data_IF_999865253707
#
_entry.id   IF_999865253707
#
_cell.length_a   1.000
_cell.length_b   1.000
_cell.length_c   1.000
_cell.angle_alpha   90.00
_cell.angle_beta   90.00
_cell.angle_gamma   90.00
#
_symmetry.space_group_name_H-M   'P 1'
#
loop_
_entity.id
_entity.type
_entity.pdbx_description
1 polymer ?
#
# COMPACT_ATOMS: atom_id res chain seq x y z
N UNK A 1 5.54 17.15 24.77
CA UNK A 1 6.00 16.32 25.96
C UNK A 1 6.21 15.27 24.55
N UNK A 2 6.88 15.29 22.98
CA UNK A 2 6.27 15.08 21.80
C UNK A 2 7.89 14.69 21.33
N UNK A 3 9.02 13.64 21.71
CA UNK A 3 10.02 13.89 21.47
C UNK A 3 10.59 12.81 20.59
N UNK A 4 9.40 11.83 20.28
CA UNK A 4 9.78 10.54 19.78
C UNK A 4 9.67 10.64 18.44
N UNK A 5 9.20 11.62 17.23
CA UNK A 5 9.11 11.42 16.45
C UNK A 5 10.12 12.00 15.47
N UNK A 6 12.30 11.24 16.20
CA UNK A 6 12.82 11.93 15.75
C UNK A 6 13.53 10.25 15.57
N UNK A 7 12.84 9.26 15.93
CA UNK A 7 14.14 8.04 16.03
C UNK A 7 14.60 7.90 14.95
N UNK A 8 15.86 7.22 15.39
CA UNK A 8 16.20 6.71 14.22
C UNK A 8 15.73 5.93 13.03
N UNK A 9 16.04 5.42 11.61
CA UNK A 9 14.81 4.66 10.89
C UNK A 9 14.98 3.28 11.27
N UNK A 10 14.34 2.38 11.07
CA UNK A 10 14.46 0.80 11.35
C UNK A 10 13.92 -0.33 9.94
N UNK A 11 13.70 0.66 9.41
CA UNK A 11 13.63 -0.08 7.80
C UNK A 11 14.56 1.26 6.97
N UNK A 12 15.83 0.41 6.35
CA UNK A 12 16.53 1.55 5.51
C UNK A 12 16.41 0.79 4.55
N UNK A 13 15.90 1.39 3.01
CA UNK A 13 16.34 0.75 1.86
C UNK A 13 17.01 1.82 0.65
N UNK A 14 18.39 1.55 -0.10
CA UNK A 14 19.21 2.12 -0.24
C UNK A 14 19.32 1.54 -1.54
N UNK A 15 19.25 2.24 -3.10
CA UNK A 15 19.47 1.59 -4.14
C UNK A 15 18.99 0.19 -4.68
N UNK A 16 17.68 -0.36 -4.05
CA UNK A 16 17.46 -1.60 -4.16
C UNK A 16 17.18 -2.11 -5.45
N UNK A 17 17.93 -2.77 -6.21
CA UNK A 17 17.83 -3.60 -7.40
C UNK A 17 17.26 -5.12 -7.38
N UNK A 18 16.46 -5.57 -7.94
CA UNK A 18 16.35 -6.96 -8.27
C UNK A 18 15.63 -7.46 -9.42
N UNK A 19 16.71 -8.21 -10.17
CA UNK A 19 16.24 -8.56 -11.49
C UNK A 19 16.00 -10.61 -11.47
N UNK A 20 15.16 -11.16 -12.69
CA UNK A 20 15.31 -11.67 -12.87
C UNK A 20 15.55 -12.26 -14.36
N UNK A 21 16.30 -12.76 -14.72
CA UNK A 21 17.19 -12.61 -15.88
C UNK A 21 17.10 -11.46 -16.43
N UNK A 22 16.22 -11.39 -17.70
CA UNK A 22 16.36 -9.88 -18.19
C UNK A 22 15.08 -8.81 -17.57
N UNK A 23 14.44 -9.60 -16.66
CA UNK A 23 13.34 -8.64 -15.85
C UNK A 23 13.94 -8.01 -14.71
N UNK A 24 13.74 -6.23 -15.00
CA UNK A 24 13.91 -5.78 -13.53
C UNK A 24 12.90 -5.91 -12.94
N UNK A 25 12.43 -6.32 -11.60
CA UNK A 25 11.23 -6.38 -11.60
C UNK A 25 11.52 -4.35 -9.79
N UNK A 26 12.46 -4.46 -9.90
CA UNK A 26 13.05 -3.15 -8.50
C UNK A 26 14.23 -2.66 -8.82
N UNK A 27 14.65 -1.80 -9.21
CA UNK A 27 15.15 -0.54 -10.42
C UNK A 27 15.49 0.44 -9.05
N UNK A 28 16.32 0.66 -8.39
CA UNK A 28 16.99 1.82 -7.37
C UNK A 28 16.31 2.28 -6.89
N UNK A 29 15.02 1.18 -6.18
CA UNK A 29 13.85 1.80 -4.95
C UNK A 29 14.99 2.34 -3.88
N UNK A 30 14.52 3.63 -3.40
CA UNK A 30 15.58 3.97 -1.80
C UNK A 30 14.00 4.60 -0.93
N UNK A 31 14.21 4.11 0.06
CA UNK A 31 13.12 5.05 1.19
C UNK A 31 13.50 4.32 2.67
N UNK A 32 13.12 4.93 3.40
CA UNK A 32 13.16 4.95 5.17
C UNK A 32 11.99 4.70 5.68
N UNK A 33 11.76 4.00 6.99
CA UNK A 33 11.04 4.18 7.58
C UNK A 33 10.92 3.72 9.14
N UNK A 34 10.18 4.39 9.78
CA UNK A 34 10.45 4.69 11.21
C UNK A 34 9.47 4.08 12.22
N UNK A 35 10.03 3.68 13.58
CA UNK A 35 9.11 3.12 14.89
C UNK A 35 7.87 3.69 14.55
N UNK A 36 6.94 3.19 14.74
CA UNK A 36 5.24 3.44 15.05
C UNK A 36 4.62 4.51 13.63
N UNK A 37 5.67 4.73 12.81
CA UNK A 37 5.20 4.66 11.36
C UNK A 37 4.51 3.80 10.72
N UNK A 38 3.68 4.12 9.76
CA UNK A 38 3.00 3.13 9.09
C UNK A 38 3.17 3.50 7.20
N UNK A 39 4.54 3.14 6.64
CA UNK A 39 4.90 3.55 5.98
C UNK A 39 4.48 2.49 4.10
N UNK A 40 3.42 3.36 3.50
CA UNK A 40 2.82 2.84 2.20
C UNK A 40 3.99 2.45 1.18
N UNK A 41 3.61 1.56 0.66
CA UNK A 41 3.93 1.65 -0.96
C UNK A 41 3.02 1.04 -1.51
N UNK A 42 2.10 1.79 -2.89
CA UNK A 42 1.20 2.04 -3.43
C UNK A 42 1.83 1.72 -4.77
N UNK A 43 0.52 1.07 -5.36
CA UNK A 43 1.16 0.97 -7.07
C UNK A 43 0.17 0.01 -7.40
N UNK A 44 0.22 -0.55 -8.98
CA UNK A 44 -0.47 -1.52 -9.84
C UNK A 44 0.50 -2.64 -9.25
N UNK A 45 -0.76 -4.07 -9.66
CA UNK A 45 0.20 -5.37 -9.62
C UNK A 45 1.07 -5.50 -10.91
N UNK A 46 2.31 -5.84 -10.51
CA UNK A 46 3.67 -6.00 -11.05
C UNK A 46 4.58 -4.67 -10.66
N UNK A 47 4.15 -3.76 -10.09
CA UNK A 47 5.00 -2.26 -9.29
C UNK A 47 6.33 -2.93 -9.05
N UNK A 48 6.26 -4.49 -8.40
CA UNK A 48 7.62 -4.35 -7.63
C UNK A 48 7.38 -4.50 -6.46
N UNK A 49 6.17 -4.09 -5.46
CA UNK A 49 5.71 -3.95 -4.08
C UNK A 49 6.28 -5.31 -3.40
N UNK A 50 5.74 -6.82 -3.81
CA UNK A 50 6.02 -7.94 -3.47
C UNK A 50 7.42 -8.40 -3.57
N UNK A 51 8.02 -8.07 -4.59
CA UNK A 51 9.41 -8.21 -4.72
C UNK A 51 10.37 -7.41 -3.61
N UNK A 52 9.79 -6.14 -3.50
CA UNK A 52 10.74 -5.13 -2.45
C UNK A 52 10.35 -5.90 -1.09
N UNK A 53 9.21 -6.11 -0.49
CA UNK A 53 9.15 -7.00 0.74
C UNK A 53 9.66 -8.04 0.81
N UNK A 54 10.27 -9.10 -0.48
CA UNK A 54 11.02 -10.14 -0.43
C UNK A 54 12.17 -9.79 0.02
N UNK A 55 12.86 -8.61 -0.77
CA UNK A 55 14.22 -8.44 -0.01
C UNK A 55 14.47 -7.91 1.05
N UNK A 56 13.54 -6.96 1.64
CA UNK A 56 13.51 -6.60 2.92
C UNK A 56 12.83 -8.02 4.04
N UNK A 57 12.08 -9.04 3.95
CA UNK A 57 12.29 -9.96 4.60
C UNK A 57 13.62 -11.03 4.13
N UNK A 58 14.27 -10.70 3.39
CA UNK A 58 15.47 -11.55 2.86
C UNK A 58 15.34 -12.60 2.41
N UNK A 59 14.35 -13.03 2.08
CA UNK A 59 13.16 -13.68 0.97
C UNK A 59 14.13 -14.46 -0.31
N UNK A 60 14.57 -12.95 -0.67
CA UNK A 60 14.85 -12.55 -1.84
C UNK A 60 16.34 -12.03 -1.86
N UNK A 61 17.40 -12.25 -2.42
CA UNK A 61 18.82 -11.30 -2.04
C UNK A 61 18.37 -10.36 -3.39
N UNK A 62 18.63 -8.99 -3.09
CA UNK A 62 18.63 -8.02 -3.91
C UNK A 62 19.78 -8.23 -4.77
N UNK A 63 19.65 -7.85 -5.94
CA UNK A 63 20.71 -7.97 -7.19
C UNK A 63 21.58 -6.74 -7.32
N UNK A 64 21.69 -5.57 -6.48
CA UNK A 64 22.15 -4.83 -5.98
C UNK A 64 21.70 -3.58 -5.04
N UNK A 65 22.09 -2.65 -4.40
CA UNK A 65 21.52 -2.12 -3.20
C UNK A 65 22.06 -2.63 -2.33
N UNK A 66 21.59 -2.35 -0.80
CA UNK A 66 21.05 -2.44 0.46
C UNK A 66 19.75 -2.18 0.92
N UNK A 67 19.92 -3.41 2.23
CA UNK A 67 18.13 -3.43 3.15
C UNK A 67 18.96 -3.53 4.49
N UNK A 68 18.68 -2.66 5.08
CA UNK A 68 18.47 -2.85 6.86
C UNK A 68 17.47 -2.63 7.43
N UNK A 69 17.20 -3.64 8.21
CA UNK A 69 16.35 -3.73 9.52
C UNK A 69 16.84 -3.45 10.69
N UNK A 70 16.39 -3.03 11.35
CA UNK A 70 16.95 -2.58 13.19
C UNK A 70 18.47 -2.49 13.01
N UNK A 71 19.27 -1.25 11.99
CA UNK A 71 20.70 -1.72 11.77
C UNK A 71 21.22 -2.66 11.13
N UNK A 72 20.80 -3.46 10.92
CA UNK A 72 21.30 -5.00 10.35
C UNK A 72 20.68 -5.29 8.72
N UNK A 73 21.89 -5.33 8.47
CA UNK A 73 22.32 -5.64 6.43
C UNK A 73 21.45 -7.23 6.69
N UNK A 74 20.15 -7.35 5.94
CA UNK A 74 19.74 -7.92 5.45
C UNK A 74 20.42 -9.42 5.15
N UNK A 75 21.29 -8.95 3.91
CA UNK A 75 22.22 -10.04 3.14
C UNK A 75 23.15 -10.82 4.32
N UNK A 76 23.57 -10.03 4.96
CA UNK A 76 24.75 -10.57 6.09
C UNK A 76 24.40 -11.01 7.19
N UNK A 77 23.29 -10.12 7.95
CA UNK A 77 23.01 -10.75 9.10
C UNK A 77 21.67 -10.84 9.52
N UNK A 78 21.19 -11.86 8.39
CA UNK A 78 19.63 -11.89 7.97
C UNK A 78 18.56 -12.18 9.39
N UNK A 79 20.20 -13.43 9.59
CA UNK A 79 18.96 -13.55 11.25
C UNK A 79 18.51 -12.92 12.25
N UNK A 80 19.79 -12.06 12.48
CA UNK A 80 19.35 -10.98 13.36
C UNK A 80 18.18 -9.93 12.95
N UNK A 81 18.38 -9.14 11.70
CA UNK A 81 17.04 -8.68 11.24
C UNK A 81 16.07 -9.60 10.93
N UNK A 82 15.69 -10.85 10.71
CA UNK A 82 14.20 -11.61 10.64
C UNK A 82 14.07 -11.83 11.66
N UNK A 83 14.50 -11.56 13.21
CA UNK A 83 14.51 -11.46 14.65
C UNK A 83 13.28 -10.63 14.73
N UNK A 84 13.35 -9.29 14.16
CA UNK A 84 12.51 -8.15 14.16
C UNK A 84 11.62 -8.03 13.28
N UNK A 85 11.55 -8.87 12.38
CA UNK A 85 10.42 -8.97 11.33
C UNK A 85 8.86 -9.67 11.72
N UNK A 86 7.78 -9.19 11.44
CA UNK A 86 6.73 -10.11 10.85
C UNK A 86 6.58 -10.07 9.43
N UNK A 87 5.94 -10.94 9.32
CA UNK A 87 5.55 -10.92 7.83
C UNK A 87 3.83 -11.43 7.46
N UNK A 88 2.97 -10.62 7.00
CA UNK A 88 1.58 -11.32 6.56
C UNK A 88 1.80 -11.00 5.07
N UNK A 89 2.13 -12.48 4.66
CA UNK A 89 2.05 -12.47 3.04
C UNK A 89 0.48 -12.45 2.68
N UNK A 90 0.68 -11.73 0.96
CA UNK A 90 -0.67 -11.91 0.54
C UNK A 90 -2.17 -13.28 0.67
N UNK A 91 -0.79 -14.19 0.26
CA UNK A 91 -1.44 -15.45 0.47
C UNK A 91 -1.50 -15.88 1.70
N UNK A 92 -2.57 -16.41 2.16
CA UNK A 92 -2.91 -16.61 3.36
C UNK A 92 -1.90 -18.14 3.84
N UNK A 93 -0.82 -17.84 5.10
CA UNK A 93 -0.15 -18.66 5.15
C UNK A 93 -0.09 -19.58 6.46
N UNK A 94 -1.28 -20.53 6.92
CA UNK A 94 -1.69 -20.76 8.27
C UNK A 94 -2.08 -22.18 7.71
N UNK A 95 -2.50 -23.22 8.86
CA UNK A 95 -2.15 -24.56 8.83
C UNK A 95 -4.03 -24.86 9.00
N UNK A 96 -4.70 -24.98 8.09
CA UNK A 96 -6.23 -25.63 7.97
C UNK A 96 -6.59 -26.18 8.63
N UNK A 97 -5.63 -27.52 9.13
CA UNK A 97 -5.90 -28.79 9.54
C UNK A 97 -5.93 -28.42 11.20
N UNK A 98 -4.80 -27.26 11.67
CA UNK A 98 -4.92 -26.81 12.92
C UNK A 98 -5.83 -25.66 13.37
N UNK A 99 -5.92 -25.61 14.19
CA UNK A 99 -6.84 -24.43 15.51
C UNK A 99 -6.31 -23.50 15.46
N UNK A 100 -6.48 -22.33 15.49
CA UNK A 100 -5.95 -20.97 15.68
C UNK A 100 -5.06 -20.60 16.64
N UNK A 101 -5.07 -21.27 17.70
CA UNK A 101 -4.56 -21.68 18.62
C UNK A 101 -3.27 -22.31 18.59
N UNK A 102 -3.41 -23.26 17.76
CA UNK A 102 -2.20 -24.19 17.66
C UNK A 102 -1.29 -23.33 16.35
N UNK A 103 -1.86 -22.88 15.40
CA UNK A 103 -1.29 -21.94 14.41
C UNK A 103 -0.53 -21.25 15.47
N UNK A 104 -0.96 -20.14 15.81
CA UNK A 104 -0.45 -19.00 16.74
C UNK A 104 0.80 -19.71 17.59
N UNK A 105 0.38 -20.88 18.46
CA UNK A 105 1.68 -21.54 18.92
C UNK A 105 2.86 -21.97 18.14
N UNK A 106 2.43 -22.81 16.96
CA UNK A 106 3.51 -22.75 16.08
C UNK A 106 4.64 -21.69 15.44
N UNK A 107 3.37 -20.47 14.92
CA UNK A 107 4.50 -19.58 14.91
C UNK A 107 5.39 -18.67 15.80
N UNK A 108 4.70 -18.30 17.31
CA UNK A 108 5.08 -17.84 18.13
C UNK A 108 6.70 -18.79 18.53
N UNK A 109 6.04 -19.99 18.41
CA UNK A 109 7.75 -21.03 18.81
C UNK A 109 8.56 -20.99 17.43
N UNK A 110 8.19 -20.91 16.17
CA UNK A 110 9.29 -20.53 15.41
C UNK A 110 10.10 -19.42 15.88
N UNK A 111 9.27 -18.50 16.14
CA UNK A 111 9.97 -17.34 16.34
C UNK A 111 10.69 -16.86 18.01
N UNK A 112 10.98 -18.82 18.97
CA UNK A 112 11.81 -18.83 20.03
C UNK A 112 10.89 -18.57 21.19
N UNK A 113 9.49 -18.65 20.96
CA UNK A 113 8.72 -17.93 22.20
C UNK A 113 8.63 -19.06 22.71
N UNK A 114 8.05 -19.29 23.76
CA UNK A 114 8.03 -20.19 24.97
C UNK A 114 7.08 -19.68 26.14
N UNK A 115 6.63 -21.05 26.34
CA UNK A 115 5.92 -20.65 27.74
C UNK A 115 6.34 -20.19 29.25
N UNK A 116 5.23 -19.25 29.57
CA UNK A 116 4.34 -18.92 30.04
C UNK A 116 4.40 -17.59 28.63
N UNK A 117 4.80 -16.96 28.56
CA UNK A 117 4.75 -16.07 27.73
C UNK A 117 4.20 -16.30 26.41
N UNK A 118 4.33 -17.53 25.88
CA UNK A 118 3.60 -17.82 24.22
C UNK A 118 1.80 -17.63 24.77
N UNK A 119 1.68 -18.61 25.56
CA UNK A 119 0.14 -18.53 26.07
C UNK A 119 -0.46 -17.40 26.28
N UNK A 120 0.47 -16.66 26.68
CA UNK A 120 -0.39 -15.24 27.09
C UNK A 120 -0.66 -14.21 26.33
N UNK A 121 0.34 -14.87 25.23
CA UNK A 121 0.60 -14.06 23.70
C UNK A 121 -0.67 -14.01 22.87
N UNK A 122 -0.52 -15.62 22.87
CA UNK A 122 -1.73 -16.56 21.93
C UNK A 122 -3.03 -15.77 22.54
N UNK A 123 -3.33 -15.40 23.92
CA UNK A 123 -4.89 -15.46 24.49
C UNK A 123 -5.07 -13.92 24.01
N UNK A 124 -4.30 -13.32 24.14
CA UNK A 124 -4.22 -12.09 23.88
C UNK A 124 -4.51 -11.27 22.18
N UNK A 125 -3.71 -12.13 21.62
CA UNK A 125 -3.44 -11.66 20.18
C UNK A 125 -5.34 -12.20 19.36
N UNK A 126 -5.93 -13.54 20.13
CA UNK A 126 -7.07 -13.85 19.84
C UNK A 126 -8.01 -12.90 20.12
N UNK A 127 -7.70 -12.64 21.02
CA UNK A 127 -8.58 -11.22 22.00
C UNK A 127 -8.89 -9.80 21.09
N UNK A 128 -7.85 -9.68 20.35
CA UNK A 128 -7.22 -8.23 19.53
C UNK A 128 -8.37 -8.68 18.18
N UNK A 129 -7.88 -9.90 17.95
CA UNK A 129 -8.31 -10.35 16.13
C UNK A 129 -10.27 -10.74 16.94
N UNK A 130 -10.19 -11.15 17.81
CA UNK A 130 -11.90 -11.45 17.79
C UNK A 130 -12.02 -12.97 17.54
N UNK A 131 -11.00 -13.46 17.70
CA UNK A 131 -10.55 -14.81 16.93
C UNK A 131 -10.81 -15.86 18.77
N UNK A 132 -11.24 -15.42 20.10
CA UNK A 132 -11.22 -16.30 21.33
C UNK A 132 -11.81 -17.02 21.09
N UNK A 133 -13.41 -16.71 20.92
CA UNK A 133 -14.73 -18.01 20.56
C UNK A 133 -14.49 -19.29 19.83
N UNK A 134 -13.33 -18.59 18.89
CA UNK A 134 -12.96 -20.05 17.87
C UNK A 134 -11.95 -20.46 18.34
N UNK A 135 -11.00 -20.01 19.15
CA UNK A 135 -9.47 -20.64 19.14
C UNK A 135 -9.15 -21.73 19.03
N UNK A 136 -10.14 -22.76 19.55
CA UNK A 136 -9.85 -24.21 19.40
C UNK A 136 -10.55 -25.38 18.10
N UNK A 137 -11.12 -24.30 17.26
CA UNK A 137 -11.90 -24.99 15.89
C UNK A 137 -10.83 -24.69 15.24
N UNK A 138 -10.64 -26.13 14.55
CA UNK A 138 -9.43 -26.12 12.96
C UNK A 138 -10.34 -24.88 12.05
N UNK A 139 -9.18 -24.49 11.47
CA UNK A 139 -8.91 -23.48 10.61
C UNK A 139 -9.38 -23.59 9.33
N UNK A 140 -9.86 -24.39 8.67
CA UNK A 140 -10.83 -24.89 7.99
C UNK A 140 -12.08 -24.37 7.62
N UNK A 141 -12.94 -24.36 8.87
CA UNK A 141 -14.11 -23.64 8.80
C UNK A 141 -14.63 -22.10 8.92
N UNK A 142 -13.27 -21.60 9.93
CA UNK A 142 -13.35 -19.76 9.45
C UNK A 142 -13.74 -19.43 8.06
N UNK A 143 -14.18 -18.19 8.13
CA UNK A 143 -14.39 -17.51 7.41
C UNK A 143 -12.93 -16.99 6.47
N UNK A 144 -13.18 -16.71 5.48
CA UNK A 144 -11.88 -15.70 4.80
C UNK A 144 -11.28 -14.54 5.18
N UNK A 145 -12.38 -13.69 5.98
CA UNK A 145 -12.11 -12.92 6.49
C UNK A 145 -11.34 -12.57 8.25
N UNK A 146 -11.99 -14.27 8.69
CA UNK A 146 -11.33 -14.80 9.98
C UNK A 146 -9.50 -15.37 9.84
N UNK A 147 -9.63 -16.36 8.27
CA UNK A 147 -8.38 -16.67 8.03
C UNK A 147 -7.58 -15.70 7.94
N UNK A 148 -8.25 -14.53 7.27
CA UNK A 148 -7.31 -13.72 7.03
C UNK A 148 -6.69 -12.08 8.65
N UNK A 149 -7.57 -12.55 9.26
CA UNK A 149 -7.14 -11.48 10.60
C UNK A 149 -6.11 -13.16 11.29
N UNK A 150 -6.38 -14.28 11.40
CA UNK A 150 -5.53 -15.10 11.65
C UNK A 150 -4.28 -14.84 11.14
N UNK A 151 -3.78 -15.10 9.81
CA UNK A 151 -2.71 -14.56 9.10
C UNK A 151 -1.94 -13.64 9.68
N UNK A 152 -2.63 -12.26 9.69
CA UNK A 152 -2.15 -11.02 10.56
C UNK A 152 -1.77 -11.38 11.84
N UNK A 153 -2.48 -12.55 12.79
CA UNK A 153 -2.45 -12.79 14.26
C UNK A 153 -1.18 -13.44 14.37
N UNK A 154 -0.56 -14.53 13.22
CA UNK A 154 0.34 -14.99 13.04
C UNK A 154 1.78 -14.06 13.12
N UNK A 155 1.75 -13.25 12.08
CA UNK A 155 2.33 -12.36 11.67
C UNK A 155 2.94 -11.23 13.00
N UNK A 156 1.72 -11.41 13.82
CA UNK A 156 2.26 -10.37 15.17
C UNK A 156 2.58 -10.86 16.64
N UNK A 157 2.11 -12.26 16.38
CA UNK A 157 2.19 -12.79 17.89
C UNK A 157 3.59 -13.12 18.49
N UNK A 158 4.54 -12.39 18.16
CA UNK A 158 6.03 -12.69 18.76
C UNK A 158 6.33 -11.05 19.11
N UNK A 159 5.25 -10.08 18.47
CA UNK A 159 5.54 -8.63 18.90
C UNK A 159 6.60 -8.47 18.22
N UNK A 160 6.57 -8.33 16.73
CA UNK A 160 7.73 -7.72 16.31
C UNK A 160 7.79 -6.44 16.17
N UNK A 161 9.28 -5.81 15.84
CA UNK A 161 9.69 -4.59 16.16
C UNK A 161 9.03 -3.74 14.15
N UNK A 162 9.08 -4.57 13.11
CA UNK A 162 8.54 -4.32 11.75
C UNK A 162 7.99 -5.48 11.49
N UNK A 163 6.66 -4.68 11.12
CA UNK A 163 6.02 -5.72 10.18
C UNK A 163 5.56 -5.11 9.09
N UNK A 164 5.53 -6.58 8.02
CA UNK A 164 5.62 -6.15 6.80
C UNK A 164 4.21 -7.33 6.01
N UNK A 165 3.39 -6.01 5.74
CA UNK A 165 2.16 -6.31 5.04
C UNK A 165 2.25 -6.47 3.56
N UNK A 166 2.27 -7.29 3.06
CA UNK A 166 1.78 -7.89 1.60
C UNK A 166 0.61 -7.68 0.92
N UNK A 167 -0.04 -6.92 0.39
CA UNK A 167 -1.94 -6.84 0.22
C UNK A 167 -2.70 -7.52 1.21
N UNK A 168 -2.52 -7.11 2.47
CA UNK A 168 -3.25 -8.00 3.62
C UNK A 168 -4.72 -7.78 2.97
N UNK A 169 -5.40 -6.93 2.37
CA UNK A 169 -6.74 -6.64 2.45
C UNK A 169 -7.45 -7.23 1.23
N UNK A 170 -7.10 -7.79 0.21
CA UNK A 170 -7.07 -8.21 -1.12
C UNK A 170 -7.86 -9.34 -0.86
N UNK A 171 -9.13 -9.81 -1.78
CA UNK A 171 -10.26 -10.90 -1.20
C UNK A 171 -11.03 -10.72 -0.23
N UNK A 172 -10.97 -9.38 0.94
CA UNK A 172 -11.69 -9.18 2.06
C UNK A 172 -12.58 -8.26 1.62
N UNK A 173 -13.63 -8.88 2.40
CA UNK A 173 -15.31 -8.20 2.29
C UNK A 173 -15.23 -7.12 3.16
N UNK A 174 -16.03 -6.01 2.98
CA UNK A 174 -15.99 -4.68 3.75
C UNK A 174 -15.63 -4.62 4.92
N UNK A 175 -16.63 -4.83 5.58
CA UNK A 175 -16.52 -5.32 7.09
C UNK A 175 -14.97 -5.49 7.41
N UNK A 176 -14.41 -6.92 7.24
CA UNK A 176 -13.08 -7.30 7.67
C UNK A 176 -12.49 -6.33 7.09
N UNK A 177 -12.13 -5.95 6.37
CA UNK A 177 -11.06 -5.22 5.49
C UNK A 177 -11.33 -3.63 6.51
N UNK A 178 -12.17 -3.33 7.16
CA UNK A 178 -12.07 -1.75 8.31
C UNK A 178 -11.15 -2.80 9.61
N UNK A 179 -11.49 -4.01 9.79
CA UNK A 179 -11.19 -4.04 11.22
C UNK A 179 -9.80 -4.68 10.63
N UNK A 180 -9.94 -5.40 9.79
CA UNK A 180 -7.81 -5.53 9.61
C UNK A 180 -7.25 -3.92 10.12
N UNK A 181 -7.52 -3.03 9.11
CA UNK A 181 -7.28 -1.62 9.08
C UNK A 181 -6.88 -1.14 10.20
N UNK A 182 -7.95 -1.41 11.24
CA UNK A 182 -7.48 -1.13 12.31
C UNK A 182 -6.82 -1.76 13.51
N UNK A 183 -6.44 -3.20 13.17
CA UNK A 183 -5.45 -4.05 13.42
C UNK A 183 -4.14 -3.31 13.40
N UNK A 184 -4.03 -2.66 12.03
CA UNK A 184 -2.59 -2.46 11.28
C UNK A 184 -2.39 -1.34 12.39
N UNK A 185 -3.46 -0.26 12.41
CA UNK A 185 -3.15 1.08 12.83
C UNK A 185 -2.82 1.01 14.67
N UNK A 186 -3.35 -0.33 15.67
CA UNK A 186 -2.82 -0.40 16.63
C UNK A 186 -1.64 -0.87 16.82
N UNK A 187 -1.06 -1.83 16.07
CA UNK A 187 0.28 -2.23 15.67
C UNK A 187 1.07 -1.12 15.69
N UNK A 188 0.92 -0.13 14.72
CA UNK A 188 1.59 1.41 14.23
C UNK A 188 1.33 2.09 15.69
N UNK A 189 0.85 1.88 16.76
CA UNK A 189 0.46 3.33 17.43
C UNK A 189 0.78 2.51 18.63
N UNK A 190 1.27 0.96 19.17
CA UNK A 190 2.07 0.10 19.81
C UNK A 190 3.48 0.42 19.74
N UNK A 191 4.40 1.25 18.57
CA UNK A 191 5.40 1.31 17.90
C UNK A 191 6.24 0.56 16.54
N UNK A 192 5.14 -0.41 16.97
CA UNK A 192 5.73 -0.96 15.51
C UNK A 192 5.81 -0.08 13.89
N UNK A 193 6.92 -0.38 13.40
CA UNK A 193 7.40 0.30 12.61
C UNK A 193 6.55 -0.92 11.46
N UNK A 194 5.51 -0.37 10.51
CA UNK A 194 4.63 -0.86 9.49
C UNK A 194 4.96 -0.93 8.21
N UNK A 195 5.38 -1.46 6.92
CA UNK A 195 5.27 -1.76 5.69
C UNK A 195 4.27 -2.19 5.36
N UNK A 196 3.40 -1.33 4.76
CA UNK A 196 2.02 -1.83 3.96
C UNK A 196 2.09 -1.70 2.32
N UNK A 197 1.47 -2.58 1.83
CA UNK A 197 1.69 -2.59 0.10
C UNK A 197 0.18 -2.60 0.27
N UNK A 198 -0.19 -1.89 -1.40
CA UNK A 198 -1.42 -2.15 -1.42
C UNK A 198 -1.54 -1.31 -3.22
N UNK A 199 -2.90 -1.78 -4.07
CA UNK A 199 -2.67 -0.72 -4.94
C UNK A 199 -4.27 -0.54 -4.71
N UNK A 200 -5.00 -0.25 -3.58
CA UNK A 200 -6.19 0.81 -3.25
C UNK A 200 -5.91 1.71 -2.63
N UNK A 201 -6.33 3.16 -3.60
CA UNK A 201 -5.84 4.30 -2.76
C UNK A 201 -6.45 4.88 -1.99
N UNK A 202 -7.66 4.63 -1.50
CA UNK A 202 -8.29 4.64 -0.35
C UNK A 202 -7.66 4.06 1.24
N UNK A 203 -7.22 2.90 1.11
CA UNK A 203 -6.47 2.12 2.48
C UNK A 203 -4.99 3.19 2.44
N UNK A 204 -4.13 3.70 1.37
CA UNK A 204 -2.84 4.37 1.49
C UNK A 204 -3.40 5.56 2.06
N UNK A 205 -4.50 6.45 1.52
CA UNK A 205 -5.08 7.61 1.85
C UNK A 205 -5.02 7.62 3.63
N UNK A 206 -6.22 6.50 3.43
CA UNK A 206 -6.48 6.65 5.14
C UNK A 206 -5.93 6.31 5.97
N UNK A 207 -4.39 5.08 5.84
CA UNK A 207 -3.86 4.32 6.72
C UNK A 207 -2.30 4.83 7.24
N UNK A 208 -1.97 5.24 6.07
CA UNK A 208 -0.48 5.47 5.73
C UNK A 208 -0.08 6.98 6.51
N UNK A 209 0.88 6.91 6.84
CA UNK A 209 1.89 8.62 7.60
C UNK A 209 2.44 9.19 6.49
N UNK A 210 3.35 7.96 5.55
CA UNK A 210 4.17 8.26 4.10
C UNK A 210 3.84 6.89 3.73
N UNK A 211 4.16 7.56 2.27
CA UNK A 211 3.96 6.64 1.50
C UNK A 211 5.06 6.90 -0.18
N UNK A 212 5.64 5.94 -0.70
CA UNK A 212 6.14 5.73 -2.12
C UNK A 212 5.42 5.09 -3.07
N UNK A 213 4.86 6.27 -4.69
CA UNK A 213 3.72 5.82 -5.08
C UNK A 213 5.29 4.90 -6.42
N UNK A 214 5.17 3.44 -6.50
CA UNK A 214 5.16 2.86 -7.33
C UNK A 214 4.88 2.17 -8.59
N UNK A 215 5.98 2.72 -9.83
CA UNK A 215 5.82 2.05 -11.19
C UNK A 215 6.51 1.16 -11.68
N UNK A 216 6.22 0.30 -12.45
CA UNK A 216 7.59 -0.33 -13.05
C UNK A 216 8.82 -0.25 -12.28
N UNK A 217 9.04 -1.02 -11.08
CA UNK A 217 10.00 -1.18 -10.25
C UNK A 217 10.63 0.22 -9.70
N UNK A 218 10.03 1.58 -9.80
CA UNK A 218 10.88 2.74 -9.34
C UNK A 218 9.98 3.32 -8.36
N UNK A 219 10.24 4.01 -7.28
CA UNK A 219 9.47 5.31 -7.17
C UNK A 219 9.28 6.43 -7.77
N UNK A 220 8.27 6.85 -8.33
CA UNK A 220 7.66 7.76 -8.75
C UNK A 220 7.53 9.19 -8.34
N UNK A 221 6.84 8.98 -6.76
CA UNK A 221 6.87 10.16 -5.80
C UNK A 221 7.04 9.16 -4.56
N UNK A 222 7.27 10.17 -3.12
CA UNK A 222 7.10 9.55 -2.02
C UNK A 222 6.78 10.76 -0.80
N UNK A 223 6.16 11.02 0.21
CA UNK A 223 6.47 11.71 0.89
C UNK A 223 5.20 11.12 1.56
N UNK A 224 4.21 12.27 3.02
CA UNK A 224 2.98 12.43 3.70
C UNK A 224 2.07 12.82 2.03
N UNK A 225 0.75 12.56 2.64
CA UNK A 225 0.01 12.89 1.61
C UNK A 225 -0.46 14.11 1.61
N UNK A 226 0.13 15.01 2.26
CA UNK A 226 -0.41 16.59 2.03
C UNK A 226 0.86 17.33 1.34
N UNK A 227 2.02 16.53 1.04
CA UNK A 227 3.14 16.71 0.22
C UNK A 227 2.85 15.91 -0.84
N UNK A 228 2.16 14.89 -1.05
CA UNK A 228 2.05 14.13 -2.44
C UNK A 228 0.54 14.80 -2.97
N UNK A 229 0.05 15.05 -2.37
CA UNK A 229 -1.66 16.11 -3.05
C UNK A 229 -0.79 17.65 -3.59
N UNK A 230 0.55 18.67 -2.86
CA UNK A 230 1.09 19.41 -3.26
C UNK A 230 1.58 19.58 -4.39
N UNK A 231 2.10 18.20 -4.98
CA UNK A 231 2.34 18.15 -6.27
C UNK A 231 1.31 18.06 -7.39
N UNK A 232 0.71 18.12 -7.13
CA UNK A 232 -0.61 18.46 -7.88
C UNK A 232 -1.23 19.62 -8.37
N UNK A 233 -0.62 20.75 -6.99
CA UNK A 233 -1.70 21.84 -6.97
C UNK A 233 -2.84 22.20 -6.56
N UNK A 234 -3.51 23.21 -6.25
CA UNK A 234 -5.19 23.18 -6.07
C UNK A 234 -5.82 23.03 -7.22
N UNK A 235 -6.18 21.73 -7.67
CA UNK A 235 -6.16 21.36 -9.27
C UNK A 235 -7.22 19.86 -9.12
N UNK A 236 -8.59 20.57 -9.48
CA UNK A 236 -9.76 19.31 -9.22
C UNK A 236 -9.52 18.42 -10.31
N UNK A 237 -9.64 17.06 -10.40
CA UNK A 237 -9.89 16.07 -11.17
C UNK A 237 -11.42 16.11 -11.96
N UNK A 238 -11.22 16.42 -13.17
CA UNK A 238 -12.26 16.58 -14.21
C UNK A 238 -12.16 14.99 -14.78
N UNK A 239 -13.08 13.98 -14.80
CA UNK A 239 -13.24 12.70 -15.58
C UNK A 239 -14.78 13.03 -16.10
N UNK A 240 -14.99 12.75 -17.69
CA UNK A 240 -15.52 12.65 -18.41
C UNK A 240 -15.66 11.46 -19.22
N UNK A 241 -17.01 10.44 -19.29
CA UNK A 241 -16.69 9.76 -20.23
C UNK A 241 -17.97 9.99 -21.10
N UNK A 242 -17.57 8.97 -22.70
CA UNK A 242 -18.38 9.60 -23.51
C UNK A 242 -17.74 9.27 -24.98
N UNK A 243 -18.14 9.68 -26.07
CA UNK A 243 -17.18 9.67 -26.81
C UNK A 243 -16.79 10.94 -27.47
N UNK A 244 -15.12 10.92 -27.58
CA UNK A 244 -14.66 12.09 -27.54
C UNK A 244 -13.29 11.95 -29.38
N UNK A 245 -13.71 12.93 -30.27
CA UNK A 245 -12.64 13.07 -31.19
C UNK A 245 -11.28 13.51 -30.60
N UNK A 246 -10.08 12.77 -30.07
CA UNK A 246 -9.52 12.85 -29.60
C UNK A 246 -8.17 13.85 -29.36
N UNK A 247 -7.79 14.24 -31.24
CA UNK A 247 -7.21 15.40 -31.73
C UNK A 247 -7.82 16.59 -31.35
N UNK A 248 -8.94 16.58 -31.69
CA UNK A 248 -10.35 18.03 -31.64
C UNK A 248 -10.09 18.38 -30.55
N UNK A 249 -10.89 17.29 -29.37
CA UNK A 249 -10.79 17.49 -28.17
C UNK A 249 -9.55 18.07 -27.50
N UNK A 250 -8.44 17.50 -27.65
CA UNK A 250 -7.38 17.91 -27.27
C UNK A 250 -6.78 19.55 -27.56
N UNK A 251 -6.83 19.62 -29.11
CA UNK A 251 -6.85 20.86 -29.67
C UNK A 251 -7.59 21.92 -28.99
N UNK A 252 -8.98 21.56 -28.59
CA UNK A 252 -9.97 22.33 -28.18
C UNK A 252 -9.69 22.95 -26.89
N UNK A 253 -8.89 21.65 -26.11
CA UNK A 253 -8.83 22.45 -24.46
C UNK A 253 -7.47 23.03 -24.06
N UNK A 254 -6.67 22.76 -24.85
CA UNK A 254 -5.41 23.34 -24.80
C UNK A 254 -5.46 24.77 -25.12
N UNK A 255 -6.32 25.29 -25.44
CA UNK A 255 -6.47 27.01 -25.75
C UNK A 255 -7.02 27.42 -24.00
N UNK A 256 -7.37 26.77 -23.58
CA UNK A 256 -8.44 27.14 -21.72
C UNK A 256 -7.09 27.14 -21.07
N UNK A 257 -6.79 28.01 -19.94
CA UNK A 257 -5.76 28.45 -19.18
C UNK A 257 -5.85 27.66 -18.14
N UNK A 258 -5.53 26.96 -17.78
CA UNK A 258 -5.67 26.41 -16.11
C UNK A 258 -6.21 24.78 -15.94
N UNK A 259 -6.09 24.67 -17.35
CA UNK A 259 -6.98 22.89 -17.93
C UNK A 259 -5.19 22.44 -18.09
N UNK A 260 -4.85 20.87 -17.75
CA UNK A 260 -3.89 20.10 -17.75
C UNK A 260 -4.80 18.67 -18.38
N UNK A 261 -4.80 18.31 -19.28
CA UNK A 261 -5.05 17.26 -20.00
C UNK A 261 -4.03 16.10 -19.30
N UNK A 262 -4.30 15.23 -18.58
CA UNK A 262 -3.77 13.87 -18.15
C UNK A 262 -4.08 12.82 -18.57
N UNK A 263 -5.48 12.45 -19.24
CA UNK A 263 -5.59 11.20 -20.12
C UNK A 263 -6.72 11.83 -21.31
N UNK A 264 -6.39 11.19 -22.44
CA UNK A 264 -7.71 10.89 -23.50
C UNK A 264 -6.98 10.33 -24.32
N UNK A 265 -8.37 9.63 -24.23
CA UNK A 265 -8.58 8.18 -25.53
C UNK A 265 -10.23 8.37 -26.35
N UNK A 266 -10.96 7.84 -26.94
CA UNK A 266 -12.07 7.59 -27.53
C UNK A 266 -13.22 7.59 -26.58
N UNK A 267 -12.97 7.05 -25.47
CA UNK A 267 -14.35 6.76 -24.25
C UNK A 267 -13.95 7.81 -22.89
N UNK A 268 -12.79 8.36 -22.72
CA UNK A 268 -12.35 8.84 -21.35
C UNK A 268 -11.29 9.97 -21.88
N UNK A 269 -12.13 11.40 -21.01
CA UNK A 269 -10.89 12.52 -20.82
C UNK A 269 -10.83 12.49 -19.49
N UNK A 270 -9.71 12.76 -18.85
CA UNK A 270 -9.02 13.05 -17.27
C UNK A 270 -8.82 14.55 -17.56
N UNK A 271 -9.10 15.76 -17.04
CA UNK A 271 -8.45 16.73 -16.92
C UNK A 271 -8.20 17.65 -15.59
N UNK A 272 -6.87 18.40 -15.67
CA UNK A 272 -6.91 18.83 -14.16
C UNK A 272 -7.49 20.15 -14.30
N UNK A 273 -8.05 20.63 -13.47
CA UNK A 273 -8.26 21.85 -13.81
C UNK A 273 -8.09 22.83 -12.22
N UNK A 274 -7.90 23.78 -12.36
CA UNK A 274 -7.82 24.86 -11.41
C UNK A 274 -9.18 25.74 -11.22
N UNK A 275 -9.74 25.83 -10.07
CA UNK A 275 -10.82 26.37 -10.05
C UNK A 275 -12.03 25.80 -10.58
N UNK A 276 -12.05 24.69 -10.76
CA UNK A 276 -12.93 23.92 -11.53
C UNK A 276 -14.35 25.03 -12.07
N UNK A 277 -15.04 25.37 -10.75
CA UNK A 277 -16.46 25.96 -11.56
C UNK A 277 -16.50 27.14 -11.93
N UNK A 278 -15.12 27.45 -12.20
CA UNK A 278 -15.24 28.76 -13.20
C UNK A 278 -15.34 28.02 -14.77
N UNK A 279 -14.41 27.58 -14.82
CA UNK A 279 -13.84 26.70 -15.93
C UNK A 279 -14.43 25.48 -16.40
N UNK A 280 -15.65 24.53 -15.86
CA UNK A 280 -16.46 23.81 -16.18
C UNK A 280 -17.27 24.17 -17.67
N UNK A 281 -17.69 25.55 -17.53
CA UNK A 281 -18.49 25.94 -18.87
C UNK A 281 -17.79 25.83 -19.78
N UNK A 282 -16.52 26.34 -19.56
CA UNK A 282 -15.65 26.67 -21.07
C UNK A 282 -15.13 25.40 -21.47
N UNK A 283 -15.05 24.29 -20.66
CA UNK A 283 -14.60 23.01 -21.14
C UNK A 283 -15.85 22.26 -21.69
N UNK A 284 -16.96 22.15 -21.01
CA UNK A 284 -18.25 22.10 -22.10
C UNK A 284 -18.36 22.62 -23.35
N UNK A 285 -18.77 23.84 -23.61
CA UNK A 285 -18.88 24.49 -24.91
C UNK A 285 -17.44 24.45 -25.55
N UNK A 286 -16.27 23.98 -25.18
CA UNK A 286 -15.32 23.76 -26.09
C UNK A 286 -15.69 22.01 -26.63
N UNK A 287 -16.02 21.06 -25.68
CA UNK A 287 -15.93 19.80 -26.50
C UNK A 287 -17.34 19.80 -27.10
N UNK A 288 -18.33 20.16 -26.88
CA UNK A 288 -19.66 20.68 -27.69
C UNK A 288 -19.28 21.19 -29.47
N UNK A 289 -18.07 22.19 -29.68
CA UNK A 289 -17.96 22.78 -30.47
C UNK A 289 -17.60 21.66 -31.63
N UNK A 290 -16.41 20.78 -30.85
CA UNK A 290 -15.71 19.66 -31.76
C UNK A 290 -16.48 18.63 -31.77
N UNK A 291 -18.07 18.30 -31.12
CA UNK A 291 -18.70 17.51 -31.62
C UNK A 291 -18.56 16.24 -30.79
N UNK A 292 -17.65 16.20 -29.50
CA UNK A 292 -17.58 15.32 -28.49
C UNK A 292 -19.37 14.69 -28.14
N UNK A 293 -19.41 13.65 -27.29
CA UNK A 293 -20.52 13.29 -26.73
C UNK A 293 -20.63 13.27 -25.24
N UNK A 294 -20.78 13.67 -24.56
CA UNK A 294 -20.48 13.46 -22.81
C UNK A 294 -21.15 12.85 -22.57
N UNK A 295 -21.17 11.57 -21.82
CA UNK A 295 -22.36 10.87 -21.22
C UNK A 295 -22.38 10.52 -19.52
N UNK A 296 -21.06 10.68 -18.85
CA UNK A 296 -20.81 11.08 -17.58
C UNK A 296 -19.84 11.81 -17.02
N UNK A 297 -19.78 12.58 -15.85
CA UNK A 297 -18.78 13.45 -15.30
C UNK A 297 -19.26 13.26 -14.13
N UNK A 298 -17.49 13.15 -13.18
CA UNK A 298 -17.48 13.09 -12.34
C UNK A 298 -16.15 14.35 -12.10
N UNK A 299 -16.22 15.09 -11.10
CA UNK A 299 -15.46 16.03 -10.05
C UNK A 299 -14.94 15.47 -9.27
N UNK A 300 -13.51 15.31 -8.65
CA UNK A 300 -13.06 15.46 -7.71
C UNK A 300 -12.06 16.31 -6.98
N UNK A 301 -11.63 15.93 -5.82
CA UNK A 301 -10.58 17.19 -5.27
C UNK A 301 -9.46 16.37 -5.63
N UNK A 302 -8.52 16.83 -5.20
CA UNK A 302 -6.83 16.51 -5.59
C UNK A 302 -7.01 15.55 -4.42
N UNK A 303 -6.53 13.69 -5.26
CA UNK A 303 -6.21 12.80 -4.71
C UNK A 303 -5.04 11.86 -5.11
N UNK A 304 -4.78 11.24 -4.38
CA UNK A 304 -3.56 10.10 -4.99
C UNK A 304 -4.00 9.21 -6.27
N UNK A 305 -5.15 8.93 -6.69
CA UNK A 305 -5.74 8.47 -8.39
C UNK A 305 -4.95 10.06 -8.71
N UNK A 306 -5.39 10.76 -8.83
CA UNK A 306 -5.24 11.94 -9.63
C UNK A 306 -3.63 12.38 -9.72
N UNK A 307 -2.44 11.86 -8.72
CA UNK A 307 -1.12 12.08 -8.59
C UNK A 307 -0.84 10.98 -9.64
N UNK A 308 -1.13 9.58 -9.31
CA UNK A 308 -1.02 8.89 -10.35
C UNK A 308 -0.94 8.57 -11.78
N UNK A 309 -2.30 9.16 -11.83
CA UNK A 309 -2.77 9.78 -13.56
C UNK A 309 -1.39 10.19 -13.83
N UNK A 310 -1.48 11.42 -13.11
CA UNK A 310 -0.80 12.57 -13.56
C UNK A 310 1.30 11.83 -14.28
N UNK A 311 1.27 11.65 -13.18
CA UNK A 311 2.69 10.70 -13.33
C UNK A 311 2.60 9.94 -14.33
N UNK A 312 1.98 9.13 -14.80
CA UNK A 312 1.92 7.59 -15.04
C UNK A 312 1.56 8.05 -16.25
N UNK A 313 0.00 8.88 -16.56
CA UNK A 313 -0.39 9.23 -17.48
C UNK A 313 -1.33 7.80 -17.70
N UNK A 314 -1.78 6.88 -16.85
CA UNK A 314 -3.12 5.49 -16.88
C UNK A 314 -3.46 5.57 -15.68
N UNK A 315 -4.84 5.41 -15.60
CA UNK A 315 -5.27 5.01 -14.52
C UNK A 315 -4.62 3.49 -13.70
N UNK A 316 -4.81 3.41 -12.24
CA UNK A 316 -4.63 2.32 -11.79
C UNK A 316 -5.42 1.53 -12.10
N UNK A 317 -5.07 0.54 -12.99
CA UNK A 317 -6.20 -0.72 -13.03
C UNK A 317 -6.13 -1.78 -11.79
N UNK A 318 -7.18 -2.21 -11.19
CA UNK A 318 -7.93 -3.19 -10.31
C UNK A 318 -6.79 -4.92 -11.08
#
# INVERSE_FOLDING_TARGET
>A
MLSWLHGSPVIEVEQLRKSFGDLTAVDGVSFTARPGEIFGLLGPNGAGKTTTISCISGLLTPTAGRVRVMGHDVAREGVAARRALGVVPQEISIYEDLSASENLAYWGGVQGMRNPRLAERIARVLEITGLQDRAREPVKRFSGGMKRRLNFACGTVHEPKVLLLDEPTVGVDPQSRVRLLDLVRSEARGGTCVLYTTHYMEEAETLCDRLAIVDRGKIIAAGTLDELRALLGERDLLRLSGVFPVGAAKAALEHIDGIDMLQSDEGLLVLALAEASRRLPAVFAALQAVGAEVRGTTLTQPSLESLFIKLTGKELRE
#
